data_IF_347237240952
#
_entry.id   IF_347237240952
#
_cell.length_a   1.000
_cell.length_b   1.000
_cell.length_c   1.000
_cell.angle_alpha   90.00
_cell.angle_beta   90.00
_cell.angle_gamma   90.00
#
_symmetry.space_group_name_H-M   'P 1'
#
loop_
_entity.id
_entity.type
_entity.pdbx_description
1 polymer ?
#
# COMPACT_ATOMS: atom_id res chain seq x y z
N UNK A 1 -10.64 -22.93 -11.92
CA UNK A 1 -11.85 -22.19 -11.25
C UNK A 1 -12.09 -21.26 -10.71
N UNK A 2 -12.05 -19.89 -10.51
CA UNK A 2 -12.26 -19.05 -9.63
C UNK A 2 -12.92 -19.23 -8.18
N UNK A 3 -12.10 -18.97 -6.75
CA UNK A 3 -12.97 -19.43 -5.54
C UNK A 3 -13.99 -18.57 -5.65
N UNK A 4 -15.19 -18.98 -5.88
CA UNK A 4 -16.73 -17.89 -5.70
C UNK A 4 -17.00 -18.04 -4.57
N UNK A 5 -17.08 -17.33 -3.77
CA UNK A 5 -18.26 -16.70 -2.55
C UNK A 5 -18.64 -17.72 -1.20
N UNK A 6 -17.95 -18.93 -1.80
CA UNK A 6 -17.84 -20.31 -0.68
C UNK A 6 -16.63 -21.05 -0.19
N UNK A 7 -15.74 -19.98 -0.31
CA UNK A 7 -14.22 -20.49 -0.33
C UNK A 7 -13.96 -21.43 1.11
N UNK A 8 -14.13 -22.43 1.39
CA UNK A 8 -13.96 -23.33 2.11
C UNK A 8 -12.40 -22.76 3.32
N UNK A 9 -12.25 -22.89 4.57
CA UNK A 9 -11.06 -22.06 4.77
C UNK A 9 -9.57 -22.35 4.34
N UNK A 10 -9.74 -24.29 4.36
CA UNK A 10 -8.57 -25.10 3.57
C UNK A 10 -8.69 -24.70 2.17
N UNK A 11 -9.53 -24.74 1.40
CA UNK A 11 -9.62 -24.48 -0.08
C UNK A 11 -8.36 -23.97 -0.55
N UNK A 12 -8.27 -22.56 0.54
CA UNK A 12 -7.61 -21.08 0.08
C UNK A 12 -6.41 -21.60 0.31
N UNK A 13 -5.95 -22.00 1.39
CA UNK A 13 -4.70 -22.01 1.70
C UNK A 13 -4.02 -23.32 1.18
N UNK A 14 -4.83 -24.18 0.48
CA UNK A 14 -4.29 -25.40 -0.05
C UNK A 14 -3.85 -24.98 -1.26
N UNK A 15 -5.09 -23.98 -2.17
CA UNK A 15 -4.64 -23.26 -3.05
C UNK A 15 -3.14 -22.70 -3.52
N UNK A 16 -3.10 -21.76 -2.30
CA UNK A 16 -1.92 -20.80 -2.36
C UNK A 16 -0.30 -21.49 -2.19
N UNK A 17 -0.54 -22.94 -1.52
CA UNK A 17 0.37 -23.61 -1.51
C UNK A 17 0.69 -24.38 -2.80
N UNK A 18 -0.30 -25.31 -3.86
CA UNK A 18 0.15 -25.93 -4.94
C UNK A 18 0.69 -24.50 -5.67
N UNK A 19 0.18 -23.21 -5.90
CA UNK A 19 1.21 -22.31 -6.29
C UNK A 19 2.17 -21.71 -6.13
N UNK A 20 2.78 -21.89 -5.15
CA UNK A 20 4.06 -21.37 -4.62
C UNK A 20 5.22 -22.64 -5.06
N UNK A 21 4.33 -24.13 -5.30
CA UNK A 21 5.32 -25.07 -5.88
C UNK A 21 5.52 -25.18 -6.80
N UNK A 22 4.69 -24.42 -7.72
CA UNK A 22 4.18 -24.58 -9.06
C UNK A 22 5.32 -23.40 -10.03
N UNK A 23 6.53 -24.20 -10.70
CA UNK A 23 7.38 -23.57 -11.01
C UNK A 23 6.97 -22.26 -12.09
N UNK A 24 6.20 -22.43 -12.99
CA UNK A 24 5.37 -22.14 -13.91
C UNK A 24 4.73 -20.54 -13.21
N UNK A 25 4.28 -20.68 -12.30
CA UNK A 25 3.84 -19.38 -11.49
C UNK A 25 5.04 -18.71 -10.54
N UNK A 26 4.96 -17.47 -11.49
CA UNK A 26 6.22 -16.22 -10.59
C UNK A 26 5.14 -15.59 -10.07
N UNK A 27 4.01 -15.48 -9.50
CA UNK A 27 3.10 -14.41 -8.89
C UNK A 27 2.28 -14.89 -8.21
N UNK A 28 2.12 -14.32 -7.06
CA UNK A 28 0.41 -15.13 -6.84
C UNK A 28 -0.08 -13.58 -6.19
N UNK A 29 -1.66 -13.23 -6.17
CA UNK A 29 -2.03 -12.03 -5.73
C UNK A 29 -3.72 -12.67 -5.26
N UNK A 30 -4.08 -12.25 -4.40
CA UNK A 30 -5.04 -12.37 -3.08
C UNK A 30 -5.81 -11.39 -2.96
N UNK A 31 -7.23 -11.34 -3.83
CA UNK A 31 -8.15 -10.40 -3.64
C UNK A 31 -8.07 -9.65 -2.53
N UNK A 32 -8.21 -9.07 -2.05
CA UNK A 32 -8.78 -8.39 -0.77
C UNK A 32 -9.70 -7.19 -0.65
N UNK A 33 -11.13 -7.37 0.23
CA UNK A 33 -10.92 -7.91 1.34
C UNK A 33 -11.75 -9.73 1.01
N UNK A 34 -10.71 -10.27 1.76
CA UNK A 34 -11.02 -11.96 1.89
C UNK A 34 -12.18 -12.09 3.04
N UNK A 35 -13.06 -13.28 2.51
CA UNK A 35 -14.21 -13.59 3.66
C UNK A 35 -14.06 -13.04 5.31
N UNK A 36 -14.97 -12.48 5.85
CA UNK A 36 -14.58 -12.57 7.40
C UNK A 36 -13.92 -13.72 8.57
N UNK A 37 -14.45 -14.86 7.86
CA UNK A 37 -13.99 -16.26 8.51
C UNK A 37 -12.49 -16.69 8.25
N UNK A 38 -11.35 -15.76 7.46
CA UNK A 38 -9.96 -15.82 6.67
C UNK A 38 -9.34 -14.81 7.22
N UNK A 39 -8.23 -15.30 8.23
CA UNK A 39 -7.42 -14.70 8.98
C UNK A 39 -6.57 -14.10 7.20
N UNK A 40 -6.62 -12.70 7.36
CA UNK A 40 -5.87 -12.20 6.11
C UNK A 40 -4.63 -12.00 6.17
N UNK A 41 -3.82 -11.94 7.73
CA UNK A 41 -2.66 -12.04 7.85
C UNK A 41 -1.69 -13.47 7.65
N UNK A 42 -3.00 -14.56 7.44
CA UNK A 42 -1.90 -16.18 7.47
C UNK A 42 -2.05 -16.16 5.85
N UNK A 43 -3.37 -15.35 4.92
CA UNK A 43 -3.09 -15.76 3.90
C UNK A 43 -1.79 -15.06 3.22
N UNK A 44 -1.97 -13.89 3.42
CA UNK A 44 -0.15 -13.26 3.44
C UNK A 44 0.72 -13.55 4.12
N UNK A 45 0.89 -14.30 4.73
CA UNK A 45 2.38 -14.57 4.69
C UNK A 45 2.14 -16.48 4.60
N UNK A 46 1.27 -17.16 3.87
CA UNK A 46 0.91 -18.31 2.69
C UNK A 46 2.13 -18.22 1.88
N UNK A 47 1.82 -16.78 1.08
CA UNK A 47 2.78 -16.74 0.24
C UNK A 47 3.93 -16.32 -0.32
N UNK A 48 4.63 -17.47 -0.72
CA UNK A 48 6.30 -17.43 -1.11
C UNK A 48 6.63 -16.15 -1.34
N UNK A 49 7.19 -15.34 -0.42
CA UNK A 49 8.25 -13.95 -0.55
C UNK A 49 8.66 -13.58 -1.98
N UNK A 50 9.11 -14.41 -2.90
CA UNK A 50 9.29 -14.79 -4.18
C UNK A 50 8.41 -14.65 -5.50
N UNK A 51 7.27 -15.01 -4.61
CA UNK A 51 5.61 -14.59 -5.92
C UNK A 51 4.52 -13.65 -5.47
N UNK A 52 5.27 -12.95 -4.07
CA UNK A 52 4.35 -11.98 -3.43
C UNK A 52 4.49 -10.62 -4.44
N UNK A 53 3.95 -10.83 -5.22
CA UNK A 53 4.10 -9.63 -6.60
C UNK A 53 2.82 -8.58 -6.07
N UNK A 54 1.95 -8.43 -4.95
CA UNK A 54 1.76 -7.59 -4.63
C UNK A 54 2.55 -7.14 -3.13
N UNK A 55 3.46 -7.61 -2.52
CA UNK A 55 4.17 -6.95 -1.78
C UNK A 55 3.71 -6.83 -0.20
N UNK A 56 2.88 -7.71 0.49
CA UNK A 56 2.55 -7.78 1.62
C UNK A 56 2.63 -8.69 2.17
N UNK A 57 3.50 -9.67 1.75
CA UNK A 57 4.18 -10.38 2.72
C UNK A 57 5.14 -9.98 3.45
N UNK A 58 5.02 -9.86 4.87
CA UNK A 58 5.44 -9.25 6.31
C UNK A 58 7.92 -9.43 5.46
N UNK A 59 7.91 -9.70 4.98
CA UNK A 59 9.18 -9.97 4.81
C UNK A 59 9.34 -9.11 3.51
N UNK A 60 8.91 -8.82 2.26
CA UNK A 60 9.11 -8.03 1.11
C UNK A 60 8.22 -6.53 1.77
N UNK A 61 7.73 -6.16 3.29
CA UNK A 61 7.18 -5.10 3.70
C UNK A 61 8.35 -4.44 4.45
N UNK A 62 9.49 -5.82 5.13
CA UNK A 62 10.53 -5.69 5.80
C UNK A 62 11.79 -4.89 4.89
N UNK A 63 11.81 -5.51 4.02
CA UNK A 63 12.75 -4.85 2.17
C UNK A 63 12.29 -3.51 2.14
N UNK A 64 11.08 -3.49 2.21
CA UNK A 64 10.42 -1.95 1.80
C UNK A 64 11.02 -0.97 2.54
N UNK A 65 10.44 -1.04 3.80
CA UNK A 65 10.81 -0.33 5.08
C UNK A 65 12.88 0.10 5.12
N UNK A 66 13.40 -1.23 4.88
CA UNK A 66 14.85 -1.30 4.79
C UNK A 66 15.63 0.03 3.24
N UNK A 67 14.58 -0.34 2.58
CA UNK A 67 14.75 0.61 0.75
C UNK A 67 15.29 -0.17 0.07
N UNK A 68 15.41 -1.48 0.47
CA UNK A 68 15.84 -2.90 -0.57
C UNK A 68 14.31 -3.94 -1.03
N UNK A 69 13.21 -3.13 -1.73
CA UNK A 69 12.26 -3.46 -1.71
C UNK A 69 12.71 -4.68 -3.03
N UNK A 70 12.23 -6.03 -2.76
CA UNK A 70 11.79 -6.81 -4.17
C UNK A 70 10.81 -6.47 -4.76
N UNK A 71 9.67 -6.08 -4.08
CA UNK A 71 8.26 -6.02 -4.98
C UNK A 71 7.71 -4.74 -4.06
N UNK A 72 6.98 -3.82 -4.86
CA UNK A 72 6.90 -2.24 -3.93
C UNK A 72 5.19 -2.50 -4.03
N UNK A 73 4.54 -2.56 -3.19
CA UNK A 73 3.11 -1.83 -2.75
C UNK A 73 2.22 -2.25 -4.18
N UNK A 74 1.34 -2.35 -5.28
CA UNK A 74 1.14 -2.06 -6.00
C UNK A 74 0.31 -0.50 -6.02
N UNK A 75 -0.20 -0.34 -5.47
CA UNK A 75 -1.18 0.86 -5.59
C UNK A 75 0.13 2.31 -5.02
N UNK A 76 0.44 2.17 -3.53
CA UNK A 76 1.99 2.72 -3.42
C UNK A 76 2.43 3.43 -4.88
N UNK A 77 3.24 1.88 -5.53
CA UNK A 77 4.19 2.27 -6.71
C UNK A 77 3.31 2.47 -8.13
N UNK A 78 2.14 2.40 -7.92
CA UNK A 78 1.54 3.04 -9.31
C UNK A 78 1.55 4.72 -8.91
N UNK A 79 1.40 5.30 -7.61
CA UNK A 79 1.11 7.13 -7.42
C UNK A 79 2.40 7.17 -7.57
N UNK A 80 3.63 6.35 -6.78
CA UNK A 80 5.02 6.74 -7.33
C UNK A 80 5.29 7.15 -8.78
N UNK A 81 4.89 6.26 -9.97
CA UNK A 81 4.83 6.15 -11.11
C UNK A 81 3.87 7.49 -11.97
N UNK A 82 2.91 7.81 -11.48
CA UNK A 82 2.00 8.75 -11.48
C UNK A 82 3.03 9.98 -11.65
N UNK A 83 3.55 10.75 -9.73
CA UNK A 83 3.98 11.45 -9.42
C UNK A 83 5.60 11.63 -10.42
N UNK A 84 6.12 10.17 -10.98
CA UNK A 84 7.37 10.42 -11.95
C UNK A 84 6.84 11.04 -13.30
N UNK A 85 5.65 10.44 -14.18
CA UNK A 85 5.20 11.20 -15.08
C UNK A 85 4.35 12.15 -15.61
N UNK A 86 4.40 13.19 -14.25
CA UNK A 86 3.93 13.91 -14.46
C UNK A 86 4.68 15.01 -14.16
N UNK A 87 6.29 14.74 -13.55
CA UNK A 87 7.23 15.67 -12.99
C UNK A 87 6.90 16.30 -11.53
N UNK A 88 6.00 15.58 -10.60
CA UNK A 88 5.90 16.19 -9.63
C UNK A 88 7.25 16.19 -8.60
N UNK A 89 7.44 17.60 -7.51
CA UNK A 89 8.91 17.51 -6.97
C UNK A 89 8.08 16.77 -5.74
N UNK A 90 8.86 15.83 -5.37
CA UNK A 90 8.62 15.43 -4.05
C UNK A 90 9.55 15.70 -3.42
N UNK A 91 11.16 15.94 -3.47
CA UNK A 91 12.34 16.12 -2.72
C UNK A 91 11.99 17.35 -2.08
N UNK A 92 12.11 17.11 -0.61
CA UNK A 92 12.03 18.09 0.37
C UNK A 92 10.28 18.50 0.40
N UNK A 93 9.34 17.84 -0.36
CA UNK A 93 8.39 18.21 0.05
C UNK A 93 7.34 17.65 1.17
N UNK A 94 6.52 18.53 1.54
CA UNK A 94 5.63 18.30 2.93
C UNK A 94 4.52 17.52 2.61
N UNK A 95 4.55 16.09 2.55
CA UNK A 95 3.39 15.38 1.82
C UNK A 95 2.80 14.49 3.16
N UNK A 96 1.28 14.63 2.60
CA UNK A 96 0.37 14.08 3.88
C UNK A 96 -0.19 12.88 3.39
N UNK A 97 -0.17 11.57 4.33
CA UNK A 97 -0.69 10.61 3.52
C UNK A 97 -1.92 10.43 4.91
N UNK A 98 -2.76 10.57 4.50
CA UNK A 98 -4.52 10.48 5.13
C UNK A 98 -4.97 9.28 4.83
N UNK A 99 -4.54 8.55 5.78
CA UNK A 99 -5.20 6.85 5.91
C UNK A 99 -3.42 5.91 6.48
N UNK A 100 -3.88 5.14 7.01
CA UNK A 100 -2.82 3.88 7.36
C UNK A 100 -3.43 2.46 7.54
N UNK A 101 -3.58 1.83 6.26
CA UNK A 101 -4.14 0.77 6.18
C UNK A 101 -3.01 0.24 5.90
N UNK A 102 -2.48 -1.20 6.25
CA UNK A 102 -1.42 -1.86 5.79
C UNK A 102 -1.29 -2.26 4.09
N UNK A 103 -2.11 -1.97 3.30
CA UNK A 103 -1.79 -1.89 1.71
C UNK A 103 -1.33 -0.50 0.66
N UNK A 104 -1.81 0.56 1.28
CA UNK A 104 -1.68 1.59 0.67
C UNK A 104 -1.34 2.80 1.59
N UNK A 105 -1.83 3.31 3.03
CA UNK A 105 -1.27 4.58 3.46
C UNK A 105 0.18 3.94 4.01
N UNK A 106 0.80 3.01 4.97
CA UNK A 106 1.79 2.89 5.56
C UNK A 106 2.64 2.17 4.40
N UNK A 107 2.86 1.32 3.62
CA UNK A 107 3.77 1.56 2.34
C UNK A 107 3.92 2.96 1.67
N UNK A 108 2.64 3.44 1.25
CA UNK A 108 3.23 4.95 0.66
C UNK A 108 4.10 5.98 1.07
N UNK A 109 3.76 5.92 2.69
CA UNK A 109 4.35 6.74 3.24
C UNK A 109 5.67 6.00 3.36
N UNK A 110 6.42 5.00 3.42
CA UNK A 110 7.55 4.29 3.34
C UNK A 110 8.49 4.91 2.35
N UNK A 111 7.34 4.57 1.13
CA UNK A 111 8.04 4.89 -0.14
C UNK A 111 8.34 6.55 -0.33
N UNK A 112 7.31 7.39 0.18
CA UNK A 112 7.32 8.93 0.45
C UNK A 112 9.35 9.37 0.89
N UNK A 113 9.63 8.25 1.91
CA UNK A 113 10.62 8.93 2.50
C UNK A 113 11.89 8.49 2.33
N UNK A 114 12.03 7.42 1.08
CA UNK A 114 12.74 6.56 0.99
C UNK A 114 14.19 7.72 0.20
N UNK A 115 14.97 7.92 0.01
CA UNK A 115 16.03 8.25 -1.11
C UNK A 115 15.94 8.04 -2.58
N UNK A 116 15.20 8.61 -3.31
CA UNK A 116 14.40 8.28 -4.78
C UNK A 116 14.09 9.55 -5.55
N UNK A 117 14.12 9.58 -6.63
CA UNK A 117 13.80 10.59 -7.15
C UNK A 117 12.02 11.14 -7.25
N UNK A 118 11.22 10.09 -6.86
CA UNK A 118 10.20 10.11 -6.41
C UNK A 118 9.47 9.90 -4.79
N UNK A 119 10.37 10.48 -4.47
CA UNK A 119 10.32 10.14 -2.51
C UNK A 119 11.61 11.39 -2.20
N UNK A 120 12.54 11.04 -1.27
CA UNK A 120 12.38 12.64 -0.28
C UNK A 120 11.70 13.25 0.31
N UNK A 121 10.36 12.84 0.41
CA UNK A 121 9.69 14.01 1.24
C UNK A 121 9.39 14.18 2.97
N UNK A 122 8.94 14.65 3.47
CA UNK A 122 8.73 15.16 4.72
C UNK A 122 7.71 14.07 4.74
N UNK A 123 7.01 13.27 5.41
CA UNK A 123 6.11 12.22 5.55
C UNK A 123 5.10 12.59 6.73
N UNK A 124 4.35 13.12 6.61
CA UNK A 124 3.26 13.14 7.71
C UNK A 124 1.83 12.03 7.71
N UNK A 125 1.88 10.76 8.66
CA UNK A 125 0.56 9.85 8.50
C UNK A 125 -0.34 10.39 9.36
N UNK A 126 -1.50 10.77 8.75
CA UNK A 126 -2.72 11.05 9.58
C UNK A 126 -3.65 10.07 9.35
N UNK A 127 -4.50 9.46 10.24
CA UNK A 127 -5.94 8.58 10.88
C UNK A 127 -6.99 9.22 11.66
N UNK A 128 -7.88 8.32 11.39
CA UNK A 128 -9.14 8.34 12.55
C UNK A 128 -8.78 9.23 13.74
N UNK A 129 -7.71 9.28 14.24
CA UNK A 129 -7.20 9.49 15.54
C UNK A 129 -6.59 10.96 15.61
N UNK A 130 -6.08 11.64 14.26
CA UNK A 130 -5.09 12.84 14.12
C UNK A 130 -5.86 13.89 14.46
N UNK A 131 -5.23 14.62 15.15
CA UNK A 131 -5.98 15.95 15.82
C UNK A 131 -5.59 17.08 15.52
N UNK A 132 -6.58 18.19 14.21
CA UNK A 132 -6.24 19.06 13.77
C UNK A 132 -5.70 18.48 12.19
N UNK A 133 -6.85 17.62 11.74
CA UNK A 133 -6.34 17.25 10.73
C UNK A 133 -6.28 17.99 9.52
N UNK A 134 -7.12 19.14 9.23
CA UNK A 134 -7.24 20.36 8.57
C UNK A 134 -5.49 21.17 8.56
N UNK A 135 -5.82 21.46 9.70
CA UNK A 135 -4.02 21.88 9.69
C UNK A 135 -3.02 21.32 9.60
N UNK A 136 -2.82 20.12 9.60
CA UNK A 136 -1.59 19.04 8.51
C UNK A 136 -1.77 19.49 7.35
N UNK A 137 -2.90 19.58 6.47
CA UNK A 137 -3.36 19.13 4.96
C UNK A 137 -3.21 20.22 4.37
N UNK A 138 -3.55 22.09 5.21
CA UNK A 138 -3.18 23.31 5.51
C UNK A 138 -1.38 23.83 4.29
N UNK A 139 -0.55 23.04 5.06
CA UNK A 139 0.54 23.13 4.20
C UNK A 139 1.28 22.49 3.29
N UNK A 140 0.38 21.15 2.97
CA UNK A 140 0.64 20.28 2.37
C UNK A 140 1.49 20.63 1.03
N UNK A 141 2.42 19.70 0.38
CA UNK A 141 2.34 20.11 -0.65
C UNK A 141 1.96 18.95 -1.75
N UNK A 142 1.70 17.57 -1.10
CA UNK A 142 1.25 16.42 -1.29
C UNK A 142 0.59 16.04 -0.73
N UNK A 143 -0.90 15.64 -0.93
CA UNK A 143 -1.79 15.09 -0.62
C UNK A 143 -1.91 13.44 -0.48
N UNK A 144 -1.96 12.66 -0.27
CA UNK A 144 -2.30 11.26 -0.15
C UNK A 144 -3.65 10.81 0.34
N UNK A 145 -4.63 11.12 -0.02
CA UNK A 145 -6.31 10.59 -0.03
C UNK A 145 -6.30 9.20 0.29
N UNK A 146 -6.07 8.20 0.87
CA UNK A 146 -6.08 6.70 1.70
C UNK A 146 -7.25 6.44 2.55
N UNK A 147 -7.86 7.05 3.00
CA UNK A 147 -9.26 6.96 4.16
C UNK A 147 -10.74 6.07 3.73
N UNK A 148 -10.45 5.63 2.43
CA UNK A 148 -11.73 5.09 2.28
C UNK A 148 -13.19 5.53 2.19
N UNK A 149 -13.30 6.51 2.71
CA UNK A 149 -14.47 7.23 2.45
C UNK A 149 -14.68 8.37 1.74
N UNK A 150 -15.59 8.90 0.97
CA UNK A 150 -15.78 9.32 -0.48
C UNK A 150 -16.01 10.75 0.52
N UNK A 151 -15.41 11.44 -0.28
CA UNK A 151 -14.65 13.16 -0.55
C UNK A 151 -14.63 13.15 1.16
N UNK A 152 -13.89 12.27 1.56
CA UNK A 152 -13.44 12.82 2.80
C UNK A 152 -12.21 13.86 3.41
N UNK A 153 -11.35 14.19 2.09
CA UNK A 153 -10.59 15.46 2.41
C UNK A 153 -10.80 15.73 0.62
N UNK A 154 -11.52 17.24 0.86
CA UNK A 154 -12.28 18.26 -0.14
C UNK A 154 -11.31 19.50 -0.22
N UNK A 155 -11.45 19.79 -1.23
CA UNK A 155 -10.75 21.18 -1.80
C UNK A 155 -10.71 22.47 -0.70
N UNK A 156 -11.62 22.46 0.11
CA UNK A 156 -11.47 23.86 0.99
C UNK A 156 -9.97 22.98 2.31
N UNK A 157 -9.84 22.29 2.45
CA UNK A 157 -8.79 21.28 3.14
C UNK A 157 -7.05 21.11 2.46
N UNK A 158 -7.02 21.61 0.92
CA UNK A 158 -5.85 21.71 0.18
C UNK A 158 -5.59 22.83 -0.13
N UNK A 159 -4.11 22.64 0.11
CA UNK A 159 -3.56 24.39 -0.07
C UNK A 159 -3.44 24.33 -1.60
N UNK A 160 -3.74 25.66 -1.92
CA UNK A 160 -3.41 26.49 -3.32
C UNK A 160 -2.17 26.20 -3.78
N UNK A 161 -2.56 25.26 -5.38
CA UNK A 161 -0.96 24.82 -6.00
C UNK A 161 -1.12 23.56 -5.96
#
# INVERSE_FOLDING_TARGET
APLVDVVRHGELYDTIEELNEREDVHGILVQLPVPDHVDKRSVLRQIDPEKDVDGFHPENVGRLVAGDARFKPCTPHGVQKLLDAYDVETEGADAVVVGRSDIVGKPMANLLIQKSPVGNATTTVCHSRTKDLEGKLADADLVIAAAGIPEFVDGSMIKPG
#
